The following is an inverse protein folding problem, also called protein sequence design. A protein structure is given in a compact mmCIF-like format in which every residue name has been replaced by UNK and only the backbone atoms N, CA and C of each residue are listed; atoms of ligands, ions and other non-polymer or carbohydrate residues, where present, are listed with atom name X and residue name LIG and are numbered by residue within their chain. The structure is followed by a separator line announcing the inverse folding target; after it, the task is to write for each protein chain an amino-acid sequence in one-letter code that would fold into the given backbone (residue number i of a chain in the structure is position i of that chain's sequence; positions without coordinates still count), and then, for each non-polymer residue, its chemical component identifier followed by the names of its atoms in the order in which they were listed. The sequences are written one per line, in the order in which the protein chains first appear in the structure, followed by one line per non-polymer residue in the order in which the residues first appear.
data_IF_855963399025
#
_entry.id   IF_855963399025
#
_cell.length_a   1.000
_cell.length_b   1.000
_cell.length_c   1.000
_cell.angle_alpha   90.00
_cell.angle_beta   90.00
_cell.angle_gamma   90.00
#
_symmetry.space_group_name_H-M   'P 1'
#
loop_
_entity.id
_entity.type
_entity.pdbx_description
1 polymer ?
#
# COMPACT_ATOMS: atom_id res chain seq x y z
N UNK A 1 17.74 1.66 -28.34
CA UNK A 1 16.78 1.74 -27.17
C UNK A 1 15.36 1.47 -27.29
N UNK A 2 14.83 1.09 -28.53
CA UNK A 2 13.67 0.76 -28.59
C UNK A 2 13.52 -0.95 -28.06
N UNK A 3 14.53 -2.02 -28.31
CA UNK A 3 14.88 -3.11 -28.02
C UNK A 3 14.21 -3.57 -26.56
N UNK A 4 14.96 -2.67 -25.50
CA UNK A 4 14.49 -2.57 -24.23
C UNK A 4 13.45 -2.61 -23.72
N UNK A 5 12.49 -1.15 -24.63
CA UNK A 5 10.95 -0.87 -24.01
C UNK A 5 9.96 -2.24 -24.51
N UNK A 6 10.26 -3.02 -25.56
CA UNK A 6 9.65 -3.87 -26.30
C UNK A 6 9.34 -5.27 -25.45
N UNK A 7 10.57 -5.71 -24.76
CA UNK A 7 10.80 -6.56 -23.89
C UNK A 7 10.28 -5.98 -22.39
N UNK A 8 10.24 -4.75 -22.18
CA UNK A 8 9.93 -4.82 -21.08
C UNK A 8 8.54 -4.52 -21.16
N UNK A 9 8.02 -4.10 -21.80
CA UNK A 9 6.41 -4.22 -22.31
C UNK A 9 5.66 -5.78 -22.44
N UNK A 10 6.47 -6.86 -23.30
CA UNK A 10 6.70 -8.06 -23.09
C UNK A 10 6.44 -8.67 -21.92
N UNK A 11 7.27 -8.23 -20.82
CA UNK A 11 7.18 -8.96 -19.45
C UNK A 11 6.31 -8.44 -18.94
N UNK A 12 5.55 -6.96 -18.52
CA UNK A 12 4.46 -6.55 -17.66
C UNK A 12 3.04 -7.37 -18.25
N UNK A 13 3.17 -7.50 -19.53
CA UNK A 13 2.03 -8.22 -20.20
C UNK A 13 1.97 -9.29 -19.94
N UNK A 14 3.15 -10.32 -20.27
CA UNK A 14 2.83 -11.50 -19.50
C UNK A 14 2.78 -11.63 -18.27
N UNK A 15 3.44 -10.89 -17.25
CA UNK A 15 2.69 -10.72 -15.82
C UNK A 15 1.29 -10.46 -15.23
N UNK A 16 0.53 -9.48 -16.19
CA UNK A 16 -0.29 -9.31 -16.17
C UNK A 16 -1.26 -10.74 -16.52
N UNK A 17 -1.25 -10.89 -17.42
CA UNK A 17 -1.84 -12.22 -17.83
C UNK A 17 -1.43 -13.51 -17.51
N UNK A 18 -0.29 -14.09 -16.76
CA UNK A 18 0.06 -15.02 -15.55
C UNK A 18 -0.76 -14.49 -14.33
N UNK A 19 -1.41 -13.21 -14.13
CA UNK A 19 -2.16 -13.47 -12.84
C UNK A 19 -3.12 -12.88 -13.40
N UNK A 20 -3.80 -14.07 -14.58
CA UNK A 20 -5.22 -13.93 -14.75
C UNK A 20 -6.17 -12.58 -15.23
N UNK A 21 -5.54 -11.26 -15.72
CA UNK A 21 -5.85 -10.16 -15.97
C UNK A 21 -5.34 -9.96 -17.51
N UNK A 22 -6.60 -9.27 -17.74
CA UNK A 22 -6.39 -8.92 -19.37
C UNK A 22 -6.76 -7.14 -19.26
N UNK A 23 -5.81 -6.86 -19.63
CA UNK A 23 -5.17 -5.15 -20.03
C UNK A 23 -5.09 -4.85 -21.54
N UNK A 24 -5.92 -3.97 -22.04
CA UNK A 24 -6.02 -2.97 -23.30
C UNK A 24 -4.58 -2.44 -23.29
N UNK A 25 -3.73 -2.13 -24.60
CA UNK A 25 -2.56 -1.61 -24.74
C UNK A 25 -2.50 -0.52 -24.39
N UNK A 26 -1.56 -0.03 -23.36
CA UNK A 26 -1.07 1.14 -22.70
C UNK A 26 -2.22 1.22 -21.44
N UNK A 27 -2.75 -0.10 -21.07
CA UNK A 27 -3.86 0.39 -19.69
C UNK A 27 -2.91 -0.24 -18.39
N UNK A 28 -2.89 0.49 -17.17
CA UNK A 28 -1.97 0.12 -16.30
C UNK A 28 -2.31 -0.84 -15.55
N UNK A 29 -1.75 -1.20 -15.06
CA UNK A 29 -1.83 -2.48 -13.90
C UNK A 29 -3.21 -2.27 -13.02
N UNK A 30 -2.90 -0.73 -12.11
CA UNK A 30 -3.86 -0.75 -11.17
C UNK A 30 -5.24 -0.79 -11.70
N UNK A 31 -5.47 -0.15 -12.46
CA UNK A 31 -6.26 0.31 -13.39
C UNK A 31 -7.19 -1.04 -14.26
N UNK A 32 -6.45 -2.12 -14.49
CA UNK A 32 -7.13 -3.46 -14.96
C UNK A 32 -7.38 -4.30 -13.93
N UNK A 33 -6.50 -3.90 -12.83
CA UNK A 33 -6.56 -5.22 -11.21
C UNK A 33 -7.94 -4.47 -10.96
N UNK A 34 -7.99 -3.17 -10.30
CA UNK A 34 -9.25 -2.43 -9.97
C UNK A 34 -10.47 -2.06 -10.44
N UNK A 35 -10.76 -1.97 -12.17
CA UNK A 35 -11.91 -3.00 -12.83
C UNK A 35 -12.29 -3.99 -13.29
N UNK A 36 -11.59 -4.86 -13.03
CA UNK A 36 -11.62 -6.48 -13.24
C UNK A 36 -12.80 -7.00 -12.08
N UNK A 37 -14.18 -7.68 -12.82
CA UNK A 37 -14.62 -8.31 -12.52
C UNK A 37 -14.49 -9.06 -11.26
N UNK A 38 -13.20 -10.01 -11.45
CA UNK A 38 -12.82 -10.73 -10.58
C UNK A 38 -12.34 -10.63 -9.38
N UNK A 39 -13.30 -10.52 -7.95
CA UNK A 39 -12.74 -9.98 -6.25
C UNK A 39 -11.72 -10.22 -5.60
N UNK A 40 -11.10 -11.77 -6.58
CA UNK A 40 -10.34 -12.00 -5.93
C UNK A 40 -8.72 -11.80 -6.24
N UNK A 41 -8.58 -11.11 -7.79
CA UNK A 41 -7.41 -10.25 -8.57
C UNK A 41 -6.69 -9.67 -7.41
N UNK A 42 -7.72 -8.50 -7.16
CA UNK A 42 -7.26 -7.36 -6.13
C UNK A 42 -7.10 -8.33 -4.74
N UNK A 43 -7.83 -8.79 -3.90
CA UNK A 43 -7.57 -9.32 -2.83
C UNK A 43 -5.97 -9.85 -2.72
N UNK A 44 -5.70 -11.14 -3.78
CA UNK A 44 -4.86 -11.65 -4.00
C UNK A 44 -3.66 -10.42 -4.02
N UNK A 45 -3.47 -9.42 -4.19
CA UNK A 45 -2.47 -8.79 -4.87
C UNK A 45 -2.38 -7.73 -3.57
N UNK A 46 -3.71 -7.04 -2.99
CA UNK A 46 -3.66 -6.14 -1.88
C UNK A 46 -4.23 -6.09 -0.54
N UNK A 47 -4.54 -8.00 -0.42
CA UNK A 47 -5.02 -8.22 1.11
C UNK A 47 -5.78 -7.62 1.53
N UNK A 48 -6.69 -7.12 0.54
CA UNK A 48 -8.23 -6.19 0.65
C UNK A 48 -8.54 -5.99 -0.49
N UNK A 49 -9.83 -6.35 -0.08
CA UNK A 49 -11.06 -5.68 -1.35
C UNK A 49 -11.02 -4.38 -1.96
N UNK A 50 -11.22 -4.30 -2.81
CA UNK A 50 -11.71 -3.01 -3.92
C UNK A 50 -12.16 -1.46 -2.84
N UNK A 51 -13.36 -2.36 -2.37
CA UNK A 51 -14.03 -1.23 -1.38
C UNK A 51 -13.38 -0.79 0.25
N UNK A 52 -12.54 -1.40 0.91
CA UNK A 52 -11.64 -1.38 1.68
C UNK A 52 -10.26 -0.46 1.17
N UNK A 53 -9.67 -0.52 -0.32
CA UNK A 53 -9.01 0.15 -0.57
C UNK A 53 -9.54 1.55 -1.29
N UNK A 54 -10.58 1.42 -1.99
CA UNK A 54 -10.84 2.58 -1.85
C UNK A 54 -11.03 3.74 -0.82
N UNK A 55 -11.71 3.29 0.17
CA UNK A 55 -12.27 4.00 1.54
C UNK A 55 -10.69 4.67 2.09
N UNK A 56 -9.74 3.55 1.61
CA UNK A 56 -8.27 3.69 2.54
C UNK A 56 -7.34 4.77 1.22
N UNK A 57 -7.84 4.95 0.70
CA UNK A 57 -7.37 5.99 -0.59
C UNK A 57 -7.70 7.16 -0.57
N UNK A 58 -9.08 7.72 0.00
CA UNK A 58 -9.80 8.84 0.58
C UNK A 58 -9.63 9.32 1.73
N UNK A 59 -8.94 8.24 2.86
CA UNK A 59 -8.43 8.18 4.06
C UNK A 59 -6.95 9.63 3.92
N UNK A 60 -6.21 8.28 3.37
CA UNK A 60 -4.53 8.87 2.57
C UNK A 60 -4.77 10.32 1.71
N UNK A 61 -5.54 10.44 1.14
CA UNK A 61 -5.51 11.55 -0.12
C UNK A 61 -5.69 13.00 0.53
N UNK A 62 -5.90 13.18 2.01
CA UNK A 62 -5.48 14.62 2.33
C UNK A 62 -3.88 14.70 2.09
N UNK A 63 -3.13 13.34 3.03
CA UNK A 63 -1.55 13.47 3.44
C UNK A 63 -0.90 13.11 2.12
N UNK A 64 -1.21 12.59 0.67
CA UNK A 64 -0.20 12.80 0.00
C UNK A 64 -0.32 13.87 -0.51
N UNK A 65 0.87 14.77 -0.64
CA UNK A 65 1.15 16.08 -0.92
C UNK A 65 1.50 16.07 -2.58
N UNK A 66 1.30 15.62 -3.33
CA UNK A 66 1.99 15.71 -4.51
C UNK A 66 0.73 15.54 -5.57
N UNK A 67 1.07 15.99 -6.83
CA UNK A 67 0.49 16.41 -8.52
C UNK A 67 0.98 15.18 -8.85
N UNK A 68 0.82 14.20 -8.12
CA UNK A 68 1.36 12.45 -9.07
C UNK A 68 0.30 12.75 -9.71
N UNK A 69 0.26 12.46 -11.47
CA UNK A 69 -0.85 12.12 -12.28
C UNK A 69 -2.06 10.67 -11.86
N UNK A 70 -1.49 9.84 -11.28
CA UNK A 70 -2.09 8.55 -10.85
C UNK A 70 -1.90 8.17 -9.30
N UNK A 71 -2.36 9.13 -8.70
CA UNK A 71 -2.37 9.23 -7.03
C UNK A 71 -3.01 7.77 -6.46
N UNK A 72 -3.72 7.32 -6.93
CA UNK A 72 -4.03 5.90 -6.55
C UNK A 72 -2.82 4.98 -6.30
N UNK A 73 -2.02 5.00 -7.78
CA UNK A 73 -0.92 3.73 -7.72
C UNK A 73 -0.14 4.47 -6.47
N UNK A 74 0.15 5.18 -6.37
CA UNK A 74 0.92 5.72 -5.10
C UNK A 74 0.82 5.32 -4.01
N UNK A 75 -0.74 4.94 -3.32
CA UNK A 75 -0.78 3.98 -2.55
C UNK A 75 -1.01 2.79 -2.86
N UNK A 76 -1.08 1.83 -4.08
CA UNK A 76 -0.84 0.83 -4.42
C UNK A 76 0.60 0.58 -4.35
N UNK A 77 1.47 0.66 -4.41
CA UNK A 77 2.49 0.46 -4.45
C UNK A 77 3.42 -0.44 -3.73
N UNK A 78 3.02 0.57 -2.25
CA UNK A 78 3.48 -0.19 -0.83
C UNK A 78 2.45 -1.13 -0.93
N UNK A 79 1.63 -1.59 -0.54
CA UNK A 79 -0.01 -2.13 -0.44
C UNK A 79 0.56 -3.36 -0.75
N UNK A 80 1.10 -3.14 -2.32
CA UNK A 80 1.26 -4.34 -2.74
C UNK A 80 2.80 -5.14 -2.10
N UNK A 81 3.99 -4.35 -2.12
CA UNK A 81 4.60 -4.66 -1.46
C UNK A 81 4.36 -5.18 0.22
N UNK A 82 3.55 -4.57 0.96
CA UNK A 82 3.36 -4.93 2.29
C UNK A 82 2.64 -6.15 2.09
N UNK A 83 1.30 -6.28 1.30
CA UNK A 83 0.59 -7.25 1.24
C UNK A 83 1.23 -8.77 0.37
N UNK A 84 1.83 -9.04 -0.59
CA UNK A 84 2.79 -9.67 -1.46
C UNK A 84 4.19 -9.64 -0.80
N UNK A 85 4.72 -9.06 -0.11
CA UNK A 85 6.37 -9.01 0.05
C UNK A 85 6.85 -8.99 -1.03
N UNK A 86 6.79 -8.09 -2.27
CA UNK A 86 7.12 -7.92 -3.55
C UNK A 86 8.36 -7.81 -3.47
N UNK A 87 9.76 -7.62 -4.06
CA UNK A 87 10.48 -7.53 -4.41
C UNK A 87 10.61 -6.10 -5.31
N UNK A 88 11.13 -5.00 -5.18
CA UNK A 88 11.49 -3.66 -6.17
C UNK A 88 11.25 -3.83 -7.36
N UNK A 89 12.09 -4.88 -7.89
CA UNK A 89 12.33 -5.16 -9.15
C UNK A 89 11.11 -6.00 -9.68
N UNK A 90 10.98 -7.07 -8.81
CA UNK A 90 9.16 -7.07 -9.90
C UNK A 90 7.76 -6.19 -9.40
N UNK A 91 8.00 -5.19 -8.82
CA UNK A 91 7.06 -4.44 -8.90
C UNK A 91 7.30 -3.39 -10.10
N UNK A 92 8.45 -3.22 -10.46
CA UNK A 92 8.90 -1.85 -12.06
C UNK A 92 7.76 -2.75 -12.77
N UNK A 93 8.53 -3.99 -12.87
CA UNK A 93 7.52 -4.57 -14.29
C UNK A 93 6.13 -4.89 -14.11
N UNK A 94 5.54 -5.20 -12.76
CA UNK A 94 4.23 -5.23 -12.31
C UNK A 94 3.63 -3.77 -12.69
N UNK A 95 4.34 -2.81 -12.50
CA UNK A 95 3.35 -1.79 -12.40
C UNK A 95 3.89 -0.53 -13.19
N UNK A 96 4.38 -1.37 -14.25
CA UNK A 96 5.46 -0.44 -15.35
C UNK A 96 6.04 0.93 -15.15
N UNK A 97 6.40 0.84 -14.30
CA UNK A 97 6.91 1.79 -13.49
C UNK A 97 9.04 1.47 -13.42
N UNK A 98 9.80 2.97 -12.82
CA UNK A 98 10.55 2.94 -12.73
C UNK A 98 11.51 2.73 -11.24
N UNK A 99 12.17 2.22 -10.97
CA UNK A 99 13.03 2.02 -9.28
C UNK A 99 13.18 3.29 -8.64
N UNK A 100 13.12 4.48 -9.41
CA UNK A 100 13.16 5.64 -9.07
C UNK A 100 11.77 6.36 -8.02
N UNK A 101 10.60 5.92 -9.36
CA UNK A 101 9.25 6.32 -9.34
C UNK A 101 8.71 5.50 -8.15
N UNK A 102 9.32 4.50 -8.23
CA UNK A 102 8.71 3.12 -7.25
C UNK A 102 9.40 3.74 -5.68
N UNK A 103 10.20 3.77 -5.68
CA UNK A 103 11.14 4.41 -4.01
C UNK A 103 10.02 5.55 -3.60
N UNK A 104 10.15 6.46 -4.79
CA UNK A 104 9.18 7.96 -4.74
C UNK A 104 8.22 7.68 -3.90
N UNK A 105 7.37 6.88 -4.23
CA UNK A 105 5.60 6.04 -4.18
C UNK A 105 5.50 5.57 -3.04
N UNK A 106 6.48 4.42 -2.40
CA UNK A 106 6.55 3.95 -1.18
C UNK A 106 7.26 5.10 -0.03
N UNK A 107 7.99 5.80 -0.09
CA UNK A 107 8.58 6.71 0.71
C UNK A 107 7.33 8.16 0.78
N UNK A 108 6.61 8.05 0.00
CA UNK A 108 5.51 9.53 0.20
C UNK A 108 3.96 8.53 0.82
N UNK A 109 3.49 7.32 0.56
CA UNK A 109 2.68 6.14 0.43
C UNK A 109 2.91 5.82 2.20
N UNK A 110 4.14 5.29 2.54
CA UNK A 110 3.60 5.00 4.04
C UNK A 110 4.09 5.86 5.18
N UNK A 111 4.07 7.42 4.70
CA UNK A 111 3.58 8.46 6.33
C UNK A 111 2.30 8.59 5.78
N UNK A 112 1.66 8.69 4.72
CA UNK A 112 0.12 9.16 4.38
C UNK A 112 -1.08 7.68 4.77
N UNK A 113 -0.46 6.46 4.83
CA UNK A 113 -1.19 5.29 5.15
C UNK A 113 -0.97 5.85 6.82
N UNK A 114 0.42 6.01 7.57
CA UNK A 114 0.35 6.19 9.16
C UNK A 114 -0.82 6.91 9.81
N UNK A 115 -0.43 8.79 8.73
CA UNK A 115 -1.00 9.64 9.40
C UNK A 115 -2.64 9.02 9.40
N UNK A 116 -3.32 8.61 8.19
CA UNK A 116 -4.50 8.41 7.95
C UNK A 116 -4.69 7.30 9.17
N UNK A 117 -4.04 6.00 9.89
CA UNK A 117 -4.66 5.01 10.13
C UNK A 117 -4.33 6.05 11.63
N UNK A 118 -3.30 6.84 12.48
CA UNK A 118 -3.55 7.70 13.62
C UNK A 118 -4.99 8.79 13.50
N UNK A 119 -5.46 9.45 12.32
CA UNK A 119 -6.29 9.70 12.15
C UNK A 119 -7.96 9.51 12.25
N UNK A 120 -7.87 8.08 12.15
CA UNK A 120 -9.02 7.11 12.67
C UNK A 120 -8.90 6.60 13.74
N UNK A 121 -8.15 5.61 14.42
CA UNK A 121 -7.34 5.70 15.62
C UNK A 121 -6.91 6.52 16.34
N UNK A 122 -8.21 6.84 17.04
CA UNK A 122 -7.92 7.38 18.86
C UNK A 122 -6.89 6.94 19.10
N UNK A 123 -5.80 6.77 18.87
CA UNK A 123 -4.67 6.11 20.05
C UNK A 123 -4.65 6.64 21.41
N UNK A 124 -5.57 5.83 21.99
CA UNK A 124 -5.74 6.52 23.64
C UNK A 124 -3.87 6.74 24.24
N UNK A 125 -4.00 8.01 24.43
CA UNK A 125 -2.37 8.59 24.77
C UNK A 125 -2.46 7.67 26.11
N UNK A 126 -3.87 7.96 27.10
CA UNK A 126 -3.98 7.15 28.17
C UNK A 126 -4.89 6.01 28.52
N UNK A 127 -4.38 5.25 28.92
CA UNK A 127 -4.84 3.89 29.47
C UNK A 127 -6.12 3.76 30.01
N UNK A 128 -7.27 3.20 29.55
CA UNK A 128 -8.47 3.23 30.41
C UNK A 128 -8.26 2.26 31.80
N UNK A 129 -8.82 3.73 32.25
CA UNK A 129 -9.25 2.94 34.06
C UNK A 129 -9.52 1.85 34.20
N UNK A 130 -10.16 0.87 33.35
CA UNK A 130 -11.00 -0.59 33.30
C UNK A 130 -9.75 -1.59 32.71
N UNK A 131 -9.10 -0.98 31.92
CA UNK A 131 -7.81 -1.48 31.66
C UNK A 131 -6.73 -2.04 33.23
N UNK A 132 -6.87 -0.63 33.32
CA UNK A 132 -5.69 -0.93 34.74
C UNK A 132 -6.40 -1.48 35.69
N UNK A 133 -7.40 -1.44 35.79
CA UNK A 133 -8.22 -2.55 37.08
C UNK A 133 -8.00 -4.01 36.62
N UNK A 134 -8.12 -4.31 35.50
CA UNK A 134 -7.65 -5.19 35.26
C UNK A 134 -6.72 -6.19 35.04
N UNK A 135 -5.62 -5.08 34.41
CA UNK A 135 -3.89 -5.13 34.74
C UNK A 135 -3.32 -4.40 35.32
N UNK A 136 -2.99 -4.03 36.75
CA UNK A 136 -3.17 -3.13 37.48
C UNK A 136 -1.24 -2.79 37.49
N UNK A 137 -0.42 -3.62 36.30
CA UNK A 137 1.13 -3.50 36.51
C UNK A 137 0.96 -3.17 34.95
N UNK A 138 0.15 -2.78 34.11
CA UNK A 138 0.32 -2.67 32.96
C UNK A 138 0.91 -0.80 32.70
N UNK A 139 1.24 -0.15 33.25
CA UNK A 139 1.33 0.81 33.43
C UNK A 139 3.23 1.17 33.35
N UNK A 140 3.47 -0.44 34.44
CA UNK A 140 5.34 -0.37 34.02
C UNK A 140 5.63 -1.36 32.72
N UNK A 141 4.54 -1.71 32.30
CA UNK A 141 5.06 -2.17 30.49
C UNK A 141 5.29 -1.04 29.65
N UNK A 142 4.32 0.33 29.66
CA UNK A 142 4.68 1.10 28.81
C UNK A 142 5.92 1.79 29.36
N UNK A 143 6.80 2.11 30.56
CA UNK A 143 7.89 2.86 31.13
C UNK A 143 9.06 1.85 30.31
N UNK A 144 8.64 0.42 30.03
CA UNK A 144 9.83 -0.37 29.50
C UNK A 144 9.45 -0.15 28.40
N UNK A 145 8.62 -0.18 27.50
CA UNK A 145 8.51 -0.13 26.10
C UNK A 145 9.26 1.46 25.60
N UNK A 146 8.80 2.97 26.87
CA UNK A 146 9.17 3.57 26.47
C UNK A 146 10.61 4.15 27.03
N UNK A 147 11.28 3.40 27.44
CA UNK A 147 12.75 3.02 27.88
C UNK A 147 13.02 3.65 29.35
N UNK A 148 11.53 4.34 30.16
CA UNK A 148 11.45 4.89 30.91
C UNK A 148 11.76 4.13 32.11
N UNK A 149 12.98 3.74 32.67
CA UNK A 149 13.05 2.80 33.82
C UNK A 149 13.42 3.94 34.75
N UNK A 150 12.69 4.36 36.15
CA UNK A 150 13.45 4.90 37.21
C UNK A 150 13.98 3.87 38.02
#
# INVERSE_FOLDING_TARGET
MQSRRSSWDAAHENIVRVRGLTTTEGQRFFDAIHASQNIFLFRDNFRMDVAAFDASFELCQPFIVDTVRYQREVLDVPLNWIGAAAACRSQEVLFDLTYSTMHKYRIRSVPAILLALNSLMKILTQIPLVFLCKHPYFHQALGAIDGTHF
#
